data_IF_770910924877
#
_entry.id   IF_770910924877
#
_cell.length_a   1.000
_cell.length_b   1.000
_cell.length_c   1.000
_cell.angle_alpha   90.00
_cell.angle_beta   90.00
_cell.angle_gamma   90.00
#
_symmetry.space_group_name_H-M   'P 1'
#
loop_
_entity.id
_entity.type
_entity.pdbx_description
1 polymer ?
#
# COMPACT_ATOMS: atom_id res chain seq x y z
N UNK A 1 6.27 -10.13 -11.99
CA UNK A 1 5.07 -9.67 -11.62
C UNK A 1 4.76 -8.73 -10.31
N UNK A 2 3.97 -7.72 -10.53
CA UNK A 2 3.95 -6.61 -9.73
C UNK A 2 2.44 -7.08 -9.07
N UNK A 3 2.42 -7.04 -7.98
CA UNK A 3 1.56 -7.75 -6.21
C UNK A 3 1.58 -6.60 -5.66
N UNK A 4 -0.32 -6.55 -5.49
CA UNK A 4 -0.29 -5.59 -4.28
C UNK A 4 -0.61 -6.47 -2.69
N UNK A 5 0.31 -6.56 -1.99
CA UNK A 5 0.27 -7.01 -0.76
C UNK A 5 -0.09 -6.34 0.20
N UNK A 6 -1.86 -7.00 0.91
CA UNK A 6 -2.43 -7.00 1.46
C UNK A 6 -1.94 -7.28 3.24
N UNK A 7 -1.51 -6.16 3.77
CA UNK A 7 -1.05 -6.37 5.05
C UNK A 7 -2.18 -5.99 6.22
N UNK A 8 -3.51 -5.54 5.86
CA UNK A 8 -4.74 -5.70 7.36
C UNK A 8 -4.29 -6.49 8.01
N UNK A 9 -4.22 -5.77 9.36
CA UNK A 9 -4.41 -6.66 10.74
C UNK A 9 -2.95 -7.54 10.78
N UNK A 10 -1.84 -7.46 9.82
CA UNK A 10 -0.88 -8.24 9.72
C UNK A 10 0.39 -7.90 10.77
N UNK A 11 1.21 -8.09 11.47
CA UNK A 11 2.25 -7.72 12.35
C UNK A 11 3.46 -6.95 11.17
N UNK A 12 3.99 -6.50 11.22
CA UNK A 12 5.66 -5.81 10.61
C UNK A 12 6.11 -5.44 11.22
N UNK A 13 7.56 -6.37 11.47
CA UNK A 13 8.43 -5.50 12.17
C UNK A 13 9.75 -5.16 11.42
N UNK A 14 10.19 -3.32 11.95
CA UNK A 14 11.16 -2.63 10.72
C UNK A 14 12.43 -2.96 11.75
N UNK A 15 13.42 -3.71 11.41
CA UNK A 15 14.87 -3.62 12.30
C UNK A 15 15.63 -2.43 11.76
N UNK A 16 15.79 -1.51 12.44
CA UNK A 16 16.81 -0.16 12.70
C UNK A 16 16.02 1.01 12.91
N UNK A 17 16.66 1.94 13.23
CA UNK A 17 15.85 2.90 13.55
C UNK A 17 16.27 4.51 12.69
N UNK A 18 17.03 4.20 11.39
CA UNK A 18 17.65 5.24 10.94
C UNK A 18 16.88 6.00 9.55
N UNK A 19 17.40 6.48 8.32
CA UNK A 19 16.45 6.99 7.63
C UNK A 19 15.73 5.78 6.36
N UNK A 20 16.79 4.76 6.40
CA UNK A 20 16.01 3.75 5.98
C UNK A 20 14.79 3.31 6.31
N UNK A 21 14.87 3.23 7.68
CA UNK A 21 13.50 2.30 8.64
C UNK A 21 12.22 3.86 8.00
N UNK A 22 12.61 4.52 8.79
CA UNK A 22 11.95 6.10 7.84
C UNK A 22 10.89 5.64 6.76
N UNK A 23 11.74 5.56 5.69
CA UNK A 23 11.45 5.23 4.63
C UNK A 23 10.46 4.41 4.29
N UNK A 24 11.04 3.06 5.35
CA UNK A 24 9.89 1.73 5.11
C UNK A 24 8.13 1.62 5.54
N UNK A 25 8.61 2.70 7.25
CA UNK A 25 7.68 2.74 7.71
C UNK A 25 6.62 3.33 7.11
N UNK A 26 6.81 4.06 6.99
CA UNK A 26 6.05 5.62 6.06
C UNK A 26 5.61 5.26 4.64
N UNK A 27 5.87 4.31 4.33
CA UNK A 27 5.12 3.49 3.17
C UNK A 27 3.97 2.25 4.04
N UNK A 28 4.26 2.46 5.03
CA UNK A 28 3.36 1.37 5.68
C UNK A 28 2.36 1.78 6.25
N UNK A 29 2.16 3.13 7.11
CA UNK A 29 1.60 3.62 7.40
C UNK A 29 0.24 3.53 7.36
N UNK A 30 -0.22 3.50 6.07
CA UNK A 30 -1.37 3.17 5.27
C UNK A 30 -2.21 2.04 5.12
N UNK A 31 -1.51 1.13 5.38
CA UNK A 31 -1.76 -0.13 5.57
C UNK A 31 -2.81 -0.92 6.18
N UNK A 32 -3.38 -0.19 7.17
CA UNK A 32 -3.64 -0.90 8.76
C UNK A 32 -2.97 -2.25 9.33
N UNK A 33 -1.56 -1.71 9.44
CA UNK A 33 -1.34 -2.91 9.66
C UNK A 33 -0.24 -2.03 11.27
N UNK A 34 0.06 -3.96 12.05
CA UNK A 34 0.96 -3.24 13.46
C UNK A 34 2.51 -3.77 13.34
N UNK A 35 2.95 -1.83 13.45
CA UNK A 35 4.17 -1.67 13.20
C UNK A 35 4.94 -1.39 14.29
N UNK A 36 5.97 -2.75 14.29
CA UNK A 36 7.05 -2.56 15.69
C UNK A 36 8.38 -2.10 14.90
N UNK A 37 8.98 -1.42 15.71
CA UNK A 37 10.34 -1.06 14.84
C UNK A 37 10.98 -1.62 16.44
N UNK A 38 11.85 -1.64 15.94
CA UNK A 38 13.47 -2.36 17.27
C UNK A 38 14.39 -1.94 16.86
N UNK A 39 15.23 -1.48 17.77
CA UNK A 39 16.36 -0.51 18.06
C UNK A 39 16.54 0.11 18.95
N UNK A 40 17.52 0.24 19.77
CA UNK A 40 18.61 0.95 20.45
C UNK A 40 18.64 2.62 19.84
N UNK A 41 18.39 3.11 19.07
CA UNK A 41 18.00 4.16 18.75
C UNK A 41 17.17 4.77 17.80
N UNK A 42 16.82 5.89 17.23
CA UNK A 42 15.35 6.26 16.67
C UNK A 42 15.78 7.55 15.99
N UNK A 43 15.38 8.08 14.68
CA UNK A 43 15.44 9.36 14.20
C UNK A 43 13.94 9.87 14.92
N UNK A 44 14.05 11.45 14.52
CA UNK A 44 13.18 12.75 15.23
C UNK A 44 11.80 12.33 14.15
N UNK A 45 11.77 12.00 13.30
CA UNK A 45 10.78 11.16 12.40
C UNK A 45 9.89 10.02 13.02
N UNK A 46 10.47 8.77 13.26
CA UNK A 46 10.17 7.86 13.79
C UNK A 46 9.45 8.07 15.29
N UNK A 47 10.68 8.83 15.48
CA UNK A 47 10.27 9.28 17.40
C UNK A 47 8.49 10.17 17.40
N UNK A 48 8.47 10.45 16.52
CA UNK A 48 6.91 11.38 15.86
C UNK A 48 6.00 10.48 16.36
N UNK A 49 6.00 9.55 15.53
CA UNK A 49 5.03 8.27 15.28
C UNK A 49 4.89 7.18 16.41
N UNK A 50 6.18 6.83 17.27
CA UNK A 50 5.81 6.55 18.73
C UNK A 50 5.11 7.16 18.96
N UNK A 51 5.29 9.02 19.48
CA UNK A 51 4.64 9.65 20.44
C UNK A 51 3.05 9.33 20.10
N UNK A 52 2.85 9.46 18.82
CA UNK A 52 1.03 9.41 18.27
C UNK A 52 0.45 7.83 18.42
N UNK A 53 1.13 7.33 18.31
CA UNK A 53 0.94 6.06 18.68
C UNK A 53 0.54 5.13 17.17
N UNK A 54 1.47 5.54 16.51
CA UNK A 54 1.42 4.89 15.00
C UNK A 54 2.04 3.47 14.50
N UNK A 55 3.36 3.85 15.48
CA UNK A 55 4.23 3.07 15.42
C UNK A 55 4.30 2.59 17.00
N UNK A 56 4.79 1.30 17.23
CA UNK A 56 5.34 0.53 18.35
C UNK A 56 6.64 0.52 18.35
N UNK A 57 7.02 0.82 19.38
CA UNK A 57 8.86 0.43 19.37
C UNK A 57 9.13 0.10 20.66
N UNK A 58 10.15 -0.72 20.53
CA UNK A 58 10.99 -2.41 21.06
C UNK A 58 12.27 -1.39 21.25
N UNK A 59 12.65 -0.77 22.45
CA UNK A 59 14.05 0.04 22.68
C UNK A 59 15.17 -1.30 22.97
N UNK A 60 16.06 -1.93 21.97
CA UNK A 60 16.61 -2.72 22.43
C UNK A 60 17.66 -3.19 21.14
N UNK A 61 19.31 -3.18 21.42
CA UNK A 61 20.02 -3.89 20.63
C UNK A 61 20.12 -4.49 19.76
N UNK A 62 20.11 -4.96 18.92
CA UNK A 62 20.03 -6.20 18.26
C UNK A 62 21.25 -6.89 18.35
N UNK A 63 21.14 -7.94 19.33
CA UNK A 63 22.11 -8.96 19.88
C UNK A 63 21.74 -10.41 19.49
N UNK A 64 20.61 -10.61 19.14
CA UNK A 64 20.34 -11.86 19.27
C UNK A 64 18.67 -11.86 18.18
N UNK A 65 18.22 -12.75 17.71
CA UNK A 65 16.99 -12.93 16.74
C UNK A 65 15.90 -13.65 17.46
N UNK A 66 15.46 -13.59 18.51
CA UNK A 66 14.76 -14.46 19.44
C UNK A 66 13.25 -13.68 19.48
N UNK A 67 13.40 -12.40 19.16
CA UNK A 67 12.32 -11.67 19.02
C UNK A 67 11.29 -11.83 18.21
N UNK A 68 11.82 -12.49 16.82
CA UNK A 68 11.13 -13.01 15.73
C UNK A 68 10.09 -13.71 16.35
N UNK A 69 10.29 -15.13 17.09
CA UNK A 69 9.56 -15.84 17.21
C UNK A 69 8.79 -15.29 17.86
N UNK A 70 8.94 -14.92 19.36
CA UNK A 70 7.87 -14.19 20.42
C UNK A 70 6.75 -13.51 20.10
N UNK A 71 7.39 -12.37 18.83
CA UNK A 71 6.62 -11.26 18.21
C UNK A 71 5.40 -11.74 16.86
N UNK A 72 5.86 -13.33 16.42
CA UNK A 72 5.34 -13.89 15.29
C UNK A 72 5.11 -12.68 14.10
N UNK A 73 5.72 -12.23 13.19
CA UNK A 73 5.44 -11.26 12.20
C UNK A 73 5.01 -12.06 10.89
N UNK A 74 4.33 -10.62 10.25
CA UNK A 74 4.36 -11.66 8.70
C UNK A 74 4.95 -11.26 7.73
N UNK A 75 5.96 -9.81 8.20
CA UNK A 75 6.57 -8.78 7.31
C UNK A 75 8.22 -8.64 8.02
N UNK A 76 9.24 -8.81 7.63
CA UNK A 76 10.23 -8.34 8.50
C UNK A 76 11.18 -7.37 7.40
N UNK A 77 11.44 -6.24 8.14
CA UNK A 77 11.94 -5.07 7.26
C UNK A 77 13.54 -4.90 8.14
N UNK A 78 14.38 -5.09 7.58
CA UNK A 78 15.53 -5.33 8.34
C UNK A 78 16.57 -3.93 7.06
N UNK A 79 16.96 -2.59 8.20
CA UNK A 79 17.55 -1.40 7.68
C UNK A 79 18.76 -1.47 8.72
N UNK A 80 19.18 -2.17 9.33
CA UNK A 80 20.91 -1.57 10.17
C UNK A 80 21.68 -1.63 9.32
N UNK A 81 22.94 -0.84 9.84
CA UNK A 81 24.33 -0.95 9.12
C UNK A 81 25.30 -2.34 9.64
N UNK A 82 24.39 -3.19 10.27
CA UNK A 82 25.38 -4.74 10.09
C UNK A 82 24.62 -5.90 9.47
N UNK A 83 25.94 -5.55 8.76
CA UNK A 83 25.32 -6.97 7.41
C UNK A 83 24.92 -8.21 8.30
N UNK A 84 25.86 -8.45 9.15
CA UNK A 84 26.04 -9.89 9.50
C UNK A 84 24.38 -10.43 10.28
N UNK A 85 23.91 -8.86 11.20
CA UNK A 85 22.77 -9.33 11.89
C UNK A 85 21.60 -9.54 10.95
N UNK A 86 21.41 -8.45 9.48
CA UNK A 86 20.33 -8.70 8.76
C UNK A 86 20.43 -9.83 7.67
N UNK A 87 21.59 -10.44 7.38
CA UNK A 87 22.21 -11.70 7.33
C UNK A 87 21.17 -12.52 7.76
N UNK A 88 21.58 -12.93 9.28
CA UNK A 88 21.03 -13.48 10.06
C UNK A 88 19.63 -13.86 10.36
N UNK A 89 18.90 -12.45 10.17
CA UNK A 89 17.68 -12.16 10.20
C UNK A 89 16.76 -12.58 9.05
N UNK A 90 17.37 -12.23 7.54
CA UNK A 90 16.93 -13.05 6.09
C UNK A 90 17.04 -14.08 6.21
N UNK A 91 18.12 -14.87 6.25
CA UNK A 91 17.60 -16.49 6.78
C UNK A 91 16.67 -17.06 7.57
N UNK A 92 16.82 -16.94 9.15
CA UNK A 92 15.94 -16.92 9.69
C UNK A 92 14.68 -16.67 9.13
N UNK A 93 14.16 -16.11 8.67
CA UNK A 93 12.88 -15.65 7.78
C UNK A 93 12.78 -16.57 6.37
N UNK A 94 13.56 -16.79 6.23
CA UNK A 94 13.39 -17.73 4.80
C UNK A 94 13.01 -19.74 5.66
N UNK A 95 13.74 -19.95 6.42
CA UNK A 95 13.35 -20.78 7.09
C UNK A 95 12.28 -20.93 7.97
N UNK A 96 11.68 -19.86 8.29
CA UNK A 96 10.40 -19.75 9.10
C UNK A 96 9.16 -19.41 7.92
N UNK A 97 9.67 -19.29 6.25
CA UNK A 97 8.47 -19.04 5.68
C UNK A 97 7.70 -17.54 5.79
N UNK A 98 8.77 -16.38 6.71
CA UNK A 98 8.11 -15.63 6.93
C UNK A 98 8.37 -14.37 5.97
N UNK A 99 7.99 -13.35 4.97
CA UNK A 99 7.76 -12.77 4.21
C UNK A 99 9.08 -11.50 4.79
N UNK A 100 10.46 -11.37 3.95
CA UNK A 100 11.24 -10.49 4.73
C UNK A 100 12.20 -9.53 3.25
N UNK A 101 12.65 -8.49 3.87
CA UNK A 101 13.16 -7.40 2.86
C UNK A 101 14.66 -7.04 3.74
N UNK A 102 15.66 -6.72 2.80
CA UNK A 102 16.86 -6.30 3.34
C UNK A 102 17.16 -5.16 2.67
N UNK A 103 17.39 -4.28 2.98
CA UNK A 103 17.86 -2.73 2.46
C UNK A 103 19.55 -2.89 2.31
N UNK A 104 20.10 -3.27 2.37
CA UNK A 104 21.18 -3.74 2.24
C UNK A 104 22.17 -4.73 1.49
N UNK A 105 20.84 -6.04 1.04
CA UNK A 105 21.29 -6.92 0.55
C UNK A 105 19.98 -6.97 -0.48
N UNK A 106 19.58 -6.97 -1.34
CA UNK A 106 17.96 -6.55 -2.14
C UNK A 106 17.97 -8.34 -2.62
N UNK A 107 19.30 -8.29 -3.05
CA UNK A 107 19.00 -9.99 -4.16
C UNK A 107 18.51 -10.97 -3.25
N UNK A 108 18.69 -11.36 -1.71
CA UNK A 108 18.57 -11.89 -0.50
C UNK A 108 16.80 -11.60 -0.19
N UNK A 109 16.16 -10.66 -1.02
CA UNK A 109 14.93 -10.09 -0.43
C UNK A 109 13.65 -11.17 -0.47
N UNK A 110 12.83 -11.42 -0.62
CA UNK A 110 11.42 -11.84 -1.16
C UNK A 110 10.48 -10.95 -1.91
N UNK A 111 11.03 -9.48 -1.77
CA UNK A 111 10.19 -8.74 -2.79
C UNK A 111 11.55 -7.51 -2.97
N UNK A 112 10.87 -6.50 -3.83
CA UNK A 112 11.71 -5.38 -4.46
C UNK A 112 10.50 -4.26 -4.17
N UNK A 113 10.89 -3.25 -4.15
CA UNK A 113 10.11 -1.76 -3.53
C UNK A 113 9.97 -1.46 -5.36
N UNK A 114 8.98 -0.93 -5.75
CA UNK A 114 8.57 -0.52 -6.95
C UNK A 114 8.75 1.13 -6.33
N UNK A 115 8.97 2.22 -7.75
CA UNK A 115 9.09 3.57 -7.69
C UNK A 115 7.35 3.89 -7.92
N UNK A 116 6.38 4.14 -7.46
CA UNK A 116 5.08 4.42 -7.41
C UNK A 116 4.73 5.84 -7.49
N UNK A 117 3.82 5.97 -8.50
CA UNK A 117 3.01 7.26 -8.48
C UNK A 117 1.44 6.65 -8.05
N UNK A 118 1.21 7.73 -6.68
CA UNK A 118 -0.13 7.69 -6.26
C UNK A 118 -1.16 9.06 -6.16
N UNK A 119 -2.24 8.39 -6.82
CA UNK A 119 -3.13 9.77 -7.16
C UNK A 119 -4.51 9.35 -6.09
N UNK A 120 -4.01 9.32 -4.74
CA UNK A 120 -5.39 9.69 -3.61
C UNK A 120 -5.60 8.33 -2.49
N UNK A 121 -4.40 7.84 -2.85
CA UNK A 121 -4.82 5.95 -2.54
C UNK A 121 -5.68 5.78 -3.67
N UNK A 122 -6.21 6.23 -4.88
CA UNK A 122 -7.31 5.24 -5.57
C UNK A 122 -6.64 4.61 -6.77
N UNK A 123 -5.41 5.43 -6.81
CA UNK A 123 -4.89 4.89 -8.50
C UNK A 123 -3.61 4.95 -8.01
N UNK A 124 -3.18 3.78 -7.62
CA UNK A 124 -1.58 3.55 -7.63
C UNK A 124 -0.72 3.15 -9.00
N UNK A 125 0.36 3.48 -9.50
CA UNK A 125 1.04 3.02 -10.61
C UNK A 125 2.37 2.66 -10.38
N UNK A 126 2.79 1.65 -10.22
CA UNK A 126 3.91 0.73 -10.08
C UNK A 126 4.90 1.16 -11.65
N UNK A 127 6.56 1.29 -11.29
CA UNK A 127 7.43 1.59 -12.47
C UNK A 127 8.30 0.38 -11.71
N UNK A 128 9.34 -0.33 -12.39
CA UNK A 128 9.77 -1.30 -11.45
C UNK A 128 10.73 -1.94 -13.14
N UNK A 129 12.37 -1.73 -12.88
CA UNK A 129 13.37 -1.95 -13.54
C UNK A 129 13.69 -3.07 -13.72
N UNK A 130 13.00 -3.85 -13.20
CA UNK A 130 14.00 -5.65 -12.46
C UNK A 130 14.91 -5.35 -11.56
N UNK A 131 15.00 -4.47 -10.59
CA UNK A 131 15.99 -3.97 -9.72
C UNK A 131 16.76 -3.76 -10.53
N UNK A 132 17.35 -2.92 -11.84
CA UNK A 132 18.68 -3.15 -12.62
C UNK A 132 18.97 -1.42 -12.35
N UNK A 133 18.13 -0.43 -12.73
CA UNK A 133 18.38 0.63 -12.00
C UNK A 133 17.44 1.61 -11.41
N UNK A 134 17.28 1.39 -10.08
CA UNK A 134 16.42 2.33 -9.37
C UNK A 134 16.51 4.14 -9.77
N UNK A 135 17.88 4.69 -10.11
CA UNK A 135 17.66 5.92 -10.98
C UNK A 135 17.04 6.23 -12.25
N UNK A 136 17.31 4.97 -13.02
CA UNK A 136 16.02 4.79 -14.39
C UNK A 136 14.50 5.00 -13.62
N UNK A 137 13.94 3.90 -12.73
CA UNK A 137 12.74 4.12 -12.32
C UNK A 137 12.03 5.33 -11.30
N UNK A 138 13.05 5.90 -11.09
CA UNK A 138 13.09 7.38 -10.44
C UNK A 138 12.87 8.55 -11.98
N UNK A 139 13.70 8.62 -12.55
CA UNK A 139 13.79 9.25 -13.93
C UNK A 139 12.49 9.06 -14.85
N UNK A 140 11.90 7.51 -14.96
CA UNK A 140 10.36 7.35 -15.75
C UNK A 140 9.35 7.81 -15.15
N UNK A 141 9.33 7.69 -13.51
CA UNK A 141 8.61 8.08 -12.35
C UNK A 141 7.87 9.34 -12.51
N UNK A 142 9.19 10.47 -12.55
CA UNK A 142 8.92 11.75 -12.76
C UNK A 142 7.95 11.93 -14.54
N UNK A 143 8.53 11.44 -15.58
CA UNK A 143 7.81 11.65 -16.66
C UNK A 143 6.78 11.16 -16.48
N UNK A 144 6.22 10.04 -16.30
CA UNK A 144 4.92 9.48 -15.98
C UNK A 144 3.98 10.57 -15.55
N UNK A 145 4.50 10.63 -14.35
CA UNK A 145 3.61 11.40 -13.90
C UNK A 145 3.30 12.57 -14.43
N UNK A 146 4.02 13.17 -14.87
CA UNK A 146 3.69 14.74 -15.57
C UNK A 146 2.42 14.16 -16.99
N UNK A 147 2.47 13.18 -17.31
CA UNK A 147 1.97 13.13 -18.76
C UNK A 147 0.29 12.43 -17.94
N UNK A 148 0.62 11.45 -16.98
CA UNK A 148 -0.47 10.86 -16.20
C UNK A 148 -1.44 12.11 -15.39
N UNK A 149 -0.54 13.04 -15.02
CA UNK A 149 -1.79 14.70 -14.52
C UNK A 149 -2.82 14.92 -16.12
N UNK A 150 -2.18 14.69 -16.97
CA UNK A 150 -3.17 14.84 -18.05
C UNK A 150 -4.38 13.97 -18.57
N UNK A 151 -3.79 12.80 -17.83
CA UNK A 151 -5.13 11.99 -18.05
C UNK A 151 -5.65 11.05 -17.29
N UNK A 152 -5.57 11.49 -15.85
CA UNK A 152 -6.02 11.23 -15.11
C UNK A 152 -6.95 12.31 -13.90
N UNK A 153 -8.12 12.64 -14.33
CA UNK A 153 -8.76 13.70 -14.03
C UNK A 153 -9.51 13.31 -12.46
N UNK A 154 -10.18 14.52 -11.86
CA UNK A 154 -10.50 14.32 -10.50
C UNK A 154 -11.71 13.88 -10.57
N UNK A 155 -12.22 13.66 -11.66
CA UNK A 155 -13.68 13.09 -12.08
C UNK A 155 -13.65 11.81 -12.30
N UNK A 156 -12.47 10.97 -12.97
CA UNK A 156 -11.88 9.78 -12.27
C UNK A 156 -12.08 9.35 -10.93
N UNK A 157 -11.15 10.01 -10.05
CA UNK A 157 -11.22 9.59 -8.76
C UNK A 157 -12.31 9.75 -8.30
N UNK A 158 -13.50 10.92 -8.33
CA UNK A 158 -14.56 10.68 -8.09
C UNK A 158 -15.66 9.54 -8.90
N UNK A 159 -15.70 9.07 -9.86
CA UNK A 159 -15.98 7.76 -10.09
C UNK A 159 -15.58 6.82 -10.11
N UNK A 160 -14.14 6.56 -9.54
CA UNK A 160 -14.06 5.44 -8.76
C UNK A 160 -14.35 5.33 -7.32
N UNK A 161 -14.91 5.94 -6.48
CA UNK A 161 -15.62 6.12 -5.04
C UNK A 161 -16.77 5.46 -5.11
N UNK A 162 -17.60 6.65 -6.14
CA UNK A 162 -19.01 6.04 -6.62
C UNK A 162 -18.83 4.56 -7.14
N UNK A 163 -17.83 3.84 -7.83
CA UNK A 163 -17.85 2.40 -8.22
C UNK A 163 -17.75 1.50 -6.74
N UNK A 164 -16.74 2.14 -5.78
CA UNK A 164 -16.65 1.38 -4.28
C UNK A 164 -17.91 0.99 -3.55
N UNK A 165 -18.72 2.10 -3.85
CA UNK A 165 -19.73 2.51 -2.63
C UNK A 165 -21.06 1.26 -3.64
N UNK A 166 -21.18 1.58 -4.75
CA UNK A 166 -21.87 0.61 -5.73
C UNK A 166 -21.86 -0.99 -5.75
N UNK A 167 -20.51 -1.07 -5.82
CA UNK A 167 -19.66 -2.28 -5.72
C UNK A 167 -20.34 -2.97 -4.47
N UNK A 168 -20.42 -2.11 -3.17
CA UNK A 168 -20.42 -3.05 -1.73
C UNK A 168 -21.95 -3.12 -2.06
N UNK A 169 -22.44 -2.63 -2.08
CA UNK A 169 -24.83 -2.59 -2.35
C UNK A 169 -24.92 -3.47 -3.41
N UNK A 170 -24.65 -3.63 -4.59
CA UNK A 170 -24.32 -4.33 -5.57
C UNK A 170 -24.43 -5.86 -5.17
N UNK A 171 -23.61 -6.15 -4.55
CA UNK A 171 -22.79 -7.68 -3.59
C UNK A 171 -23.92 -8.17 -2.95
N UNK A 172 -25.19 -7.29 -2.44
CA UNK A 172 -26.40 -7.89 -1.28
C UNK A 172 -27.10 -7.93 -2.03
N UNK A 173 -27.43 -7.14 -3.55
CA UNK A 173 -28.98 -7.16 -4.18
C UNK A 173 -28.48 -7.99 -5.18
N UNK A 174 -27.18 -8.15 -6.31
CA UNK A 174 -26.88 -8.77 -7.15
C UNK A 174 -26.47 -10.15 -7.07
N UNK A 175 -27.12 -11.39 -7.41
CA UNK A 175 -26.47 -12.37 -7.40
C UNK A 175 -25.36 -12.88 -7.81
N UNK A 176 -24.95 -12.81 -9.46
CA UNK A 176 -24.58 -13.32 -9.69
C UNK A 176 -23.05 -11.56 -10.43
N UNK A 177 -21.85 -12.48 -10.43
CA UNK A 177 -20.86 -11.72 -10.42
C UNK A 177 -20.97 -11.01 -12.11
N UNK A 178 -21.56 -11.58 -13.47
CA UNK A 178 -21.57 -11.12 -14.93
C UNK A 178 -22.59 -9.94 -14.20
N UNK A 179 -23.83 -9.99 -14.01
CA UNK A 179 -24.78 -9.16 -13.82
C UNK A 179 -24.09 -7.42 -12.88
N UNK A 180 -23.77 -8.19 -11.81
CA UNK A 180 -22.60 -7.14 -11.16
C UNK A 180 -21.83 -6.40 -12.34
N UNK A 181 -21.15 -6.61 -12.89
CA UNK A 181 -20.06 -6.44 -13.35
C UNK A 181 -20.91 -5.13 -14.96
N UNK A 182 -22.15 -5.72 -15.05
CA UNK A 182 -22.73 -4.89 -16.14
C UNK A 182 -23.54 -3.72 -15.37
N UNK A 183 -24.17 -3.73 -14.48
CA UNK A 183 -24.27 -2.66 -13.48
C UNK A 183 -23.35 -1.36 -13.19
N UNK A 184 -22.18 -2.46 -12.74
CA UNK A 184 -20.98 -1.69 -12.86
C UNK A 184 -20.37 -0.59 -14.55
N UNK A 185 -20.39 -1.26 -15.19
CA UNK A 185 -20.37 -0.63 -16.17
C UNK A 185 -21.19 0.10 -16.62
N UNK A 186 -22.64 0.16 -16.40
CA UNK A 186 -23.38 0.72 -16.77
C UNK A 186 -23.57 2.17 -16.25
N UNK A 187 -23.45 2.26 -14.79
CA UNK A 187 -22.88 3.45 -13.94
C UNK A 187 -22.13 4.55 -14.39
N UNK A 188 -21.07 3.70 -14.84
CA UNK A 188 -19.95 4.19 -15.44
C UNK A 188 -20.06 4.90 -16.73
N UNK A 189 -21.42 4.32 -17.48
CA UNK A 189 -21.29 5.15 -18.40
C UNK A 189 -22.63 6.19 -18.88
N UNK A 190 -23.28 5.91 -17.48
CA UNK A 190 -24.32 6.67 -17.36
C UNK A 190 -24.16 8.33 -17.38
N UNK A 191 -24.30 8.85 -18.74
CA UNK A 191 -24.38 10.43 -19.10
C UNK A 191 -24.52 11.62 -17.73
N UNK A 192 -25.79 11.16 -16.89
CA UNK A 192 -26.19 11.88 -16.05
C UNK A 192 -25.66 12.01 -14.73
N UNK A 193 -25.19 10.80 -14.28
CA UNK A 193 -23.65 10.44 -13.32
C UNK A 193 -22.56 11.51 -13.86
N UNK A 194 -21.79 11.25 -14.94
CA UNK A 194 -21.11 11.79 -15.68
C UNK A 194 -21.38 13.38 -15.28
N UNK A 195 -22.19 14.15 -16.18
CA UNK A 195 -22.68 15.49 -15.94
C UNK A 195 -22.62 15.59 -14.47
N UNK A 196 -23.54 14.94 -13.22
CA UNK A 196 -23.41 15.43 -11.91
C UNK A 196 -21.95 15.73 -11.37
N UNK A 197 -20.75 14.67 -11.82
CA UNK A 197 -19.60 14.82 -11.24
C UNK A 197 -18.80 16.22 -11.80
N UNK A 198 -18.99 16.26 -12.91
CA UNK A 198 -18.47 17.21 -13.37
C UNK A 198 -19.00 18.79 -12.85
N UNK A 199 -20.42 18.67 -12.56
CA UNK A 199 -20.76 19.86 -11.47
C UNK A 199 -20.28 20.21 -9.79
N UNK A 200 -20.09 18.83 -9.78
CA UNK A 200 -19.60 18.88 -8.54
C UNK A 200 -20.90 18.42 -7.32
N UNK A 201 -21.74 17.81 -8.15
CA UNK A 201 -22.54 17.20 -7.05
C UNK A 201 -22.84 15.79 -6.82
N UNK A 202 -21.43 15.76 -6.04
CA UNK A 202 -21.33 13.83 -5.68
C UNK A 202 -21.95 13.18 -5.25
N UNK A 203 -22.99 13.68 -4.12
CA UNK A 203 -23.86 12.99 -4.03
C UNK A 203 -25.19 12.63 -4.59
N UNK A 204 -25.46 13.21 -5.67
CA UNK A 204 -26.64 13.06 -6.23
C UNK A 204 -26.01 12.14 -7.14
N UNK A 205 -24.75 12.18 -7.82
CA UNK A 205 -24.29 11.13 -8.57
C UNK A 205 -24.42 9.68 -7.56
N UNK A 206 -24.06 9.70 -6.75
CA UNK A 206 -23.81 8.77 -5.87
C UNK A 206 -25.69 7.99 -5.45
N UNK A 207 -26.40 8.78 -5.13
CA UNK A 207 -27.96 8.79 -5.21
C UNK A 207 -28.15 7.90 -6.42
N UNK A 208 -28.17 8.64 -8.11
CA UNK A 208 -28.66 8.24 -9.00
C UNK A 208 -28.17 6.95 -9.07
N UNK A 209 -26.45 6.77 -8.63
CA UNK A 209 -26.36 5.06 -9.22
C UNK A 209 -26.93 3.91 -8.03
N UNK A 210 -27.22 4.53 -6.83
CA UNK A 210 -27.95 3.36 -6.01
C UNK A 210 -29.31 3.42 -6.76
N UNK A 211 -30.06 4.43 -7.10
CA UNK A 211 -31.25 4.80 -7.67
C UNK A 211 -31.43 2.96 -9.68
N UNK A 212 -30.04 3.28 -10.05
CA UNK A 212 -29.71 2.33 -10.67
C UNK A 212 -29.93 0.85 -10.73
N UNK A 213 -29.54 0.43 -9.07
CA UNK A 213 -28.87 -0.72 -8.68
C UNK A 213 -30.40 -1.06 -8.05
N UNK A 214 -31.21 -0.29 -7.38
CA UNK A 214 -32.27 -0.53 -6.83
C UNK A 214 -33.69 -0.96 -8.45
N UNK A 215 -33.64 -0.45 -9.33
CA UNK A 215 -34.29 -0.86 -10.59
C UNK A 215 -33.79 -2.05 -11.20
N UNK A 216 -32.39 -2.61 -11.01
CA UNK A 216 -31.49 -3.21 -11.78
C UNK A 216 -32.32 -4.76 -11.96
N UNK A 217 -32.74 -5.36 -12.72
CA UNK A 217 -33.19 -6.28 -13.22
C UNK A 217 -32.23 -7.46 -13.87
#
# INVERSE_FOLDING_TARGET
MIINLNLENKKIIVIGGGSEAEKRIKSLLNEKCEIIVISDSINGSISKLVKTKQVKLKKQKIENIKFISELKPSLIITTTNDKKINQKIINYAKKKKIIAYSSDNPEDSDFSNASIIDYEKMIQIAIFTGGQSPVMSKKIKSKAENVLKKVISKEDIIQIKIQKISRKLAKEIIPTQLERKKYLKSIMNDNHIDQLIKDGQIKKAEKRAIEILKTWK
#
